data_IF_002077143011
#
_entry.id   IF_002077143011
#
_cell.length_a   1.000
_cell.length_b   1.000
_cell.length_c   1.000
_cell.angle_alpha   90.00
_cell.angle_beta   90.00
_cell.angle_gamma   90.00
#
_symmetry.space_group_name_H-M   'P 1'
#
loop_
_entity.id
_entity.type
_entity.pdbx_description
1 polymer ?
#
# COMPACT_ATOMS: atom_id res chain seq x y z
N UNK A 1 22.60 -12.25 29.53
CA UNK A 1 22.56 -13.91 29.40
C UNK A 1 21.43 -13.79 28.14
N UNK A 2 22.98 -14.79 27.21
CA UNK A 2 22.43 -14.87 25.65
C UNK A 2 21.17 -16.25 25.93
N UNK A 3 19.72 -16.15 26.03
CA UNK A 3 19.00 -17.08 25.66
C UNK A 3 19.07 -17.59 24.24
N UNK A 4 20.30 -19.02 24.22
CA UNK A 4 20.36 -19.60 22.75
C UNK A 4 19.12 -20.22 22.33
N UNK A 5 18.54 -19.45 21.27
CA UNK A 5 17.21 -20.06 20.68
C UNK A 5 17.56 -21.46 20.51
N UNK A 6 16.60 -22.31 21.23
CA UNK A 6 16.28 -23.94 21.10
C UNK A 6 15.26 -24.10 20.32
N UNK A 7 16.24 -24.74 19.27
CA UNK A 7 15.18 -25.12 17.39
C UNK A 7 13.97 -26.09 17.91
N UNK A 8 14.35 -27.04 19.09
CA UNK A 8 13.20 -27.76 19.63
C UNK A 8 11.71 -27.39 20.35
N UNK A 9 11.85 -26.15 21.03
CA UNK A 9 10.92 -25.34 21.64
C UNK A 9 10.21 -25.11 21.02
N UNK A 10 10.91 -24.22 20.29
CA UNK A 10 10.31 -23.08 18.58
C UNK A 10 9.43 -24.30 17.91
N UNK A 11 9.92 -25.29 17.55
CA UNK A 11 9.20 -26.52 16.78
C UNK A 11 8.32 -27.08 17.38
N UNK A 12 8.00 -27.50 18.66
CA UNK A 12 7.25 -28.11 19.52
C UNK A 12 5.99 -27.00 19.81
N UNK A 13 6.28 -25.55 20.02
CA UNK A 13 5.45 -24.43 20.18
C UNK A 13 4.82 -23.89 18.51
N UNK A 14 5.39 -24.26 17.64
CA UNK A 14 5.01 -24.08 16.01
C UNK A 14 3.90 -25.02 15.71
N UNK A 15 4.48 -26.19 16.40
CA UNK A 15 3.18 -27.83 16.14
C UNK A 15 2.11 -27.00 16.80
N UNK A 16 2.29 -26.92 18.17
CA UNK A 16 0.99 -26.64 19.26
C UNK A 16 0.27 -25.57 18.62
N UNK A 17 0.80 -24.06 17.94
CA UNK A 17 0.08 -23.23 17.16
C UNK A 17 -0.61 -23.93 16.07
N UNK A 18 0.01 -24.52 15.32
CA UNK A 18 -1.10 -25.13 14.06
C UNK A 18 -2.02 -26.06 14.80
N UNK A 19 -1.35 -26.82 15.36
CA UNK A 19 -3.11 -27.87 15.79
C UNK A 19 -4.16 -26.88 16.40
N UNK A 20 -3.89 -25.79 16.87
CA UNK A 20 -4.73 -24.85 17.76
C UNK A 20 -5.63 -24.08 16.38
N UNK A 21 -5.16 -23.67 15.16
CA UNK A 21 -5.35 -22.89 14.39
C UNK A 21 -5.96 -23.66 13.50
N UNK A 22 -5.94 -25.45 13.47
CA UNK A 22 -6.46 -26.17 12.51
C UNK A 22 -7.99 -26.37 13.13
N UNK A 23 -7.46 -26.54 14.54
CA UNK A 23 -9.09 -26.69 15.60
C UNK A 23 -10.40 -25.07 15.47
N UNK A 24 -9.51 -24.32 15.49
CA UNK A 24 -10.30 -23.12 15.17
C UNK A 24 -10.65 -23.45 13.51
N UNK A 25 -9.99 -23.45 12.75
CA UNK A 25 -10.53 -23.33 11.13
C UNK A 25 -11.48 -24.52 11.34
N UNK A 26 -11.65 -25.62 12.03
CA UNK A 26 -12.68 -26.63 11.96
C UNK A 26 -14.02 -26.17 12.29
N UNK A 27 -13.74 -25.68 14.01
CA UNK A 27 -14.61 -25.09 14.23
C UNK A 27 -15.55 -23.84 13.36
N UNK A 28 -14.97 -23.27 13.07
CA UNK A 28 -15.63 -21.85 12.59
C UNK A 28 -15.78 -21.88 10.88
N UNK A 29 -16.02 -22.81 10.17
CA UNK A 29 -16.13 -23.33 9.14
C UNK A 29 -15.81 -22.55 8.01
N UNK A 30 -14.76 -21.92 7.96
CA UNK A 30 -13.97 -21.37 7.09
C UNK A 30 -13.89 -21.10 5.97
N UNK A 31 -14.73 -20.16 4.96
CA UNK A 31 -14.54 -20.49 3.42
C UNK A 31 -13.13 -20.77 2.80
N UNK A 32 -13.06 -21.78 1.79
CA UNK A 32 -12.31 -22.19 0.88
C UNK A 32 -11.24 -21.27 0.71
N UNK A 33 -10.10 -21.95 0.52
CA UNK A 33 -8.70 -21.14 -0.12
C UNK A 33 -8.87 -19.94 -1.44
N UNK A 34 -9.61 -20.96 -2.39
CA UNK A 34 -10.06 -19.78 -3.71
C UNK A 34 -11.21 -19.09 -3.69
N UNK A 35 -12.00 -18.94 -2.87
CA UNK A 35 -12.94 -18.29 -2.42
C UNK A 35 -12.72 -17.21 -1.38
N UNK A 36 -11.19 -17.39 -0.16
CA UNK A 36 -10.92 -16.41 0.12
C UNK A 36 -9.93 -15.41 -0.81
N UNK A 37 -9.04 -15.72 -1.83
CA UNK A 37 -8.32 -15.17 -2.76
C UNK A 37 -9.15 -14.63 -3.83
N UNK A 38 -10.28 -14.60 -4.11
CA UNK A 38 -11.12 -14.60 -5.47
C UNK A 38 -11.13 -12.76 -5.08
N UNK A 39 -11.72 -12.45 -4.19
CA UNK A 39 -11.79 -11.03 -4.20
C UNK A 39 -10.76 -10.05 -4.70
N UNK A 40 -9.66 -10.14 -4.42
CA UNK A 40 -8.00 -10.35 -4.59
C UNK A 40 -7.94 -10.09 -6.17
N UNK A 41 -7.99 -11.43 -5.98
CA UNK A 41 -7.01 -11.92 -7.55
C UNK A 41 -8.06 -12.04 -8.91
N UNK A 42 -9.37 -11.57 -8.79
CA UNK A 42 -10.63 -11.31 -9.64
C UNK A 42 -10.25 -9.93 -10.23
N UNK A 43 -10.68 -9.21 -9.32
CA UNK A 43 -9.86 -7.72 -10.14
C UNK A 43 -9.00 -7.55 -10.80
N UNK A 44 -7.42 -8.42 -9.77
CA UNK A 44 -6.08 -7.60 -10.75
C UNK A 44 -6.07 -8.54 -11.91
N UNK A 45 -6.77 -9.91 -12.38
CA UNK A 45 -6.83 -10.68 -13.45
C UNK A 45 -7.25 -9.61 -14.22
N UNK A 46 -8.76 -8.78 -14.15
CA UNK A 46 -9.50 -8.01 -15.06
C UNK A 46 -8.81 -6.96 -15.64
N UNK A 47 -7.95 -5.92 -14.75
CA UNK A 47 -7.28 -5.45 -14.90
C UNK A 47 -6.30 -5.50 -15.71
N UNK A 48 -5.13 -6.34 -14.96
CA UNK A 48 -4.42 -6.93 -16.44
C UNK A 48 -4.67 -7.00 -17.60
N UNK A 49 -5.82 -7.87 -17.96
CA UNK A 49 -6.12 -7.76 -19.19
C UNK A 49 -6.73 -7.27 -19.78
N UNK A 50 -7.43 -6.31 -19.35
CA UNK A 50 -7.49 -5.18 -19.77
C UNK A 50 -6.47 -4.53 -20.17
N UNK A 51 -5.10 -4.47 -19.55
CA UNK A 51 -4.29 -3.67 -19.95
C UNK A 51 -3.77 -3.71 -20.94
N UNK A 52 -3.07 -5.41 -20.78
CA UNK A 52 -2.34 -6.19 -21.59
C UNK A 52 -3.00 -6.20 -22.87
N UNK A 53 -4.36 -6.29 -23.27
CA UNK A 53 -5.44 -6.65 -24.77
C UNK A 53 -5.27 -5.28 -25.61
N UNK A 54 -5.51 -4.05 -24.57
CA UNK A 54 -4.93 -3.11 -24.76
C UNK A 54 -4.51 -2.28 -25.69
N UNK A 55 -3.07 -2.97 -24.85
CA UNK A 55 -1.84 -2.93 -25.65
C UNK A 55 -1.65 -3.05 -26.50
N UNK A 56 -2.30 -4.52 -27.02
CA UNK A 56 -1.89 -5.21 -28.50
C UNK A 56 -3.56 -5.12 -29.47
N UNK A 57 -4.15 -4.19 -29.17
CA UNK A 57 -5.32 -3.41 -30.00
C UNK A 57 -6.13 -4.68 -29.54
N UNK A 58 -6.34 -5.70 -29.18
CA UNK A 58 -7.37 -6.42 -29.14
C UNK A 58 -8.88 -6.77 -28.15
N UNK A 59 -8.84 -5.38 -27.26
CA UNK A 59 -9.91 -5.09 -26.88
C UNK A 59 -11.02 -4.88 -27.25
N UNK A 60 -12.08 -5.22 -26.92
CA UNK A 60 -13.06 -5.32 -27.04
C UNK A 60 -14.01 -4.48 -26.19
N UNK A 61 -15.03 -3.63 -26.89
CA UNK A 61 -15.87 -2.77 -25.42
C UNK A 61 -16.33 -3.77 -24.08
N UNK A 62 -16.56 -4.59 -24.38
CA UNK A 62 -17.42 -5.75 -23.14
C UNK A 62 -16.11 -5.96 -21.74
N UNK A 63 -14.56 -6.48 -22.74
CA UNK A 63 -13.42 -6.26 -21.84
C UNK A 63 -12.88 -4.92 -21.16
N UNK A 64 -13.04 -3.81 -22.31
CA UNK A 64 -12.82 -2.17 -21.62
C UNK A 64 -13.87 -2.42 -20.76
N UNK A 65 -15.24 -2.36 -20.38
CA UNK A 65 -15.93 -2.71 -19.48
C UNK A 65 -15.69 -2.95 -18.02
N UNK A 66 -15.72 -4.40 -18.09
CA UNK A 66 -15.58 -5.43 -16.79
C UNK A 66 -13.73 -5.32 -16.68
N UNK A 67 -12.86 -4.83 -17.20
CA UNK A 67 -11.17 -4.46 -16.86
C UNK A 67 -11.57 -3.27 -16.38
N UNK A 68 -12.46 -2.33 -16.24
CA UNK A 68 -12.19 -0.96 -15.62
C UNK A 68 -11.90 -1.30 -14.20
N UNK A 69 -11.07 -0.46 -13.47
CA UNK A 69 -10.44 -0.47 -12.30
C UNK A 69 -11.71 -0.78 -11.03
N UNK A 70 -12.44 0.76 -11.27
CA UNK A 70 -13.99 0.95 -10.39
C UNK A 70 -14.74 -0.31 -10.76
N UNK A 71 -14.59 -1.15 -12.08
CA UNK A 71 -15.79 -2.01 -12.12
C UNK A 71 -15.17 -3.44 -11.86
N UNK A 72 -14.24 -3.67 -11.83
CA UNK A 72 -13.62 -4.99 -11.43
C UNK A 72 -13.52 -4.72 -10.01
N UNK A 73 -13.02 -3.99 -9.17
CA UNK A 73 -12.97 -3.62 -7.50
C UNK A 73 -14.54 -3.54 -7.25
N UNK A 74 -15.64 -3.20 -7.81
CA UNK A 74 -16.61 -3.47 -7.61
C UNK A 74 -17.21 -4.89 -7.78
N UNK A 75 -16.52 -5.94 -8.70
CA UNK A 75 -16.94 -6.87 -8.80
C UNK A 75 -15.93 -7.59 -7.44
N UNK A 76 -15.11 -7.67 -7.37
CA UNK A 76 -13.95 -8.24 -6.23
C UNK A 76 -15.14 -7.93 -4.80
N UNK A 77 -15.22 -6.98 -4.88
CA UNK A 77 -16.40 -5.89 -3.55
C UNK A 77 -17.82 -7.41 -3.06
N UNK A 78 -18.28 -7.50 -4.38
CA UNK A 78 -19.29 -7.82 -4.21
C UNK A 78 -18.96 -9.91 -4.34
N UNK A 79 -17.96 -10.24 -4.94
CA UNK A 79 -17.58 -11.50 -4.20
C UNK A 79 -17.00 -11.85 -3.16
N UNK A 80 -16.54 -10.58 -2.55
CA UNK A 80 -16.22 -10.29 -0.93
C UNK A 80 -17.17 -10.86 0.05
N UNK A 81 -18.50 -9.81 -0.27
CA UNK A 81 -19.80 -10.02 0.37
C UNK A 81 -20.75 -11.18 0.28
N UNK A 82 -20.60 -11.60 -1.05
CA UNK A 82 -21.34 -13.16 -1.09
C UNK A 82 -20.84 -14.19 -0.82
N UNK A 83 -19.21 -14.10 -1.44
CA UNK A 83 -18.22 -15.52 -0.76
C UNK A 83 -18.17 -15.88 0.63
N UNK A 84 -17.58 -14.26 1.05
CA UNK A 84 -16.76 -14.79 2.74
C UNK A 84 -18.04 -14.35 3.71
N UNK A 85 -18.79 -13.16 3.77
CA UNK A 85 -19.23 -12.46 4.54
C UNK A 85 -20.78 -13.29 4.23
N UNK A 86 -21.65 -14.49 3.44
CA UNK A 86 -22.26 -15.19 3.20
C UNK A 86 -22.90 -15.86 4.58
N UNK A 87 -21.69 -16.29 5.43
CA UNK A 87 -21.87 -17.17 6.70
C UNK A 87 -21.78 -16.31 8.09
N UNK A 88 -21.36 -14.79 8.26
CA UNK A 88 -21.21 -13.95 9.05
C UNK A 88 -22.09 -13.74 9.45
N UNK A 89 -22.03 -13.40 10.40
CA UNK A 89 -23.12 -12.39 11.67
C UNK A 89 -23.70 -11.18 10.58
N UNK A 90 -24.62 -10.51 10.36
CA UNK A 90 -25.47 -9.25 9.49
C UNK A 90 -24.44 -7.92 10.48
N UNK A 91 -24.32 -8.25 11.66
CA UNK A 91 -23.60 -6.95 12.44
C UNK A 91 -22.20 -7.11 12.48
N UNK A 92 -21.67 -8.30 12.28
CA UNK A 92 -20.07 -7.99 11.53
C UNK A 92 -19.66 -7.65 10.37
N UNK A 93 -20.61 -8.10 9.56
CA UNK A 93 -20.46 -7.51 8.28
C UNK A 93 -20.44 -5.98 8.13
N UNK A 94 -21.79 -5.55 8.55
CA UNK A 94 -22.40 -4.20 8.86
C UNK A 94 -21.14 -3.11 9.51
N UNK A 95 -20.24 -3.98 10.56
CA UNK A 95 -19.77 -2.99 11.07
C UNK A 95 -17.66 -2.76 10.76
N UNK A 96 -17.81 -4.11 9.36
CA UNK A 96 -16.89 -4.54 8.46
C UNK A 96 -17.22 -2.90 7.15
N UNK A 97 -18.16 -3.24 6.95
CA UNK A 97 -18.43 -2.32 5.85
C UNK A 97 -18.09 -0.75 6.63
N UNK A 98 -18.98 -0.38 7.61
CA UNK A 98 -18.64 0.89 8.95
C UNK A 98 -16.93 1.43 8.53
N UNK A 99 -16.19 0.18 9.01
CA UNK A 99 -14.90 0.21 9.13
C UNK A 99 -14.31 0.97 7.97
N UNK A 100 -14.38 0.30 6.96
CA UNK A 100 -13.68 0.18 5.81
C UNK A 100 -14.86 1.96 4.88
N UNK A 101 -15.83 2.26 5.41
CA UNK A 101 -16.33 3.58 4.62
C UNK A 101 -15.85 4.55 5.10
N UNK A 102 -15.26 4.56 6.69
CA UNK A 102 -14.32 5.15 7.57
C UNK A 102 -13.15 5.46 7.01
N UNK A 103 -12.89 4.66 6.58
CA UNK A 103 -11.43 4.66 6.23
C UNK A 103 -10.95 5.13 4.84
N UNK A 104 -11.57 4.78 4.16
CA UNK A 104 -12.46 5.58 2.24
C UNK A 104 -12.47 7.08 2.73
N UNK A 105 -13.45 7.39 3.20
CA UNK A 105 -13.89 8.91 3.96
C UNK A 105 -12.17 10.11 4.19
N UNK A 106 -11.24 9.49 5.08
CA UNK A 106 -10.61 9.83 4.75
C UNK A 106 -9.08 10.32 3.91
N UNK A 107 -9.19 8.49 3.02
CA UNK A 107 -8.27 9.09 1.61
C UNK A 107 -9.65 9.98 0.63
N UNK A 108 -10.31 10.26 0.71
CA UNK A 108 -11.23 10.88 -0.07
C UNK A 108 -10.79 12.45 0.56
N UNK A 109 -11.22 12.93 1.27
CA UNK A 109 -10.60 14.06 2.03
C UNK A 109 -9.91 14.36 1.98
N UNK A 110 -8.38 13.45 1.89
CA UNK A 110 -6.97 14.19 1.67
C UNK A 110 -6.68 14.12 0.31
N UNK A 111 -7.02 13.05 -0.27
CA UNK A 111 -7.38 13.30 -1.89
C UNK A 111 -7.54 14.74 -2.73
N UNK A 112 -9.30 14.87 -1.78
CA UNK A 112 -9.68 15.93 -2.52
C UNK A 112 -9.25 17.49 -1.94
N UNK A 113 -8.63 17.61 -0.61
CA UNK A 113 -7.82 18.68 -0.51
C UNK A 113 -6.35 18.98 -1.37
N UNK A 114 -5.61 17.61 -1.25
CA UNK A 114 -4.22 18.22 -2.23
C UNK A 114 -4.93 18.25 -3.41
N UNK A 115 -5.45 17.61 -4.18
CA UNK A 115 -5.98 18.02 -5.51
C UNK A 115 -6.25 19.86 -5.17
N UNK A 116 -7.31 20.35 -4.39
CA UNK A 116 -7.50 21.90 -4.09
C UNK A 116 -6.42 22.95 -4.18
N UNK A 117 -5.30 21.79 -3.13
CA UNK A 117 -3.94 22.82 -3.11
C UNK A 117 -3.04 22.54 -4.30
N UNK A 118 -3.19 21.35 -5.10
CA UNK A 118 -2.28 21.59 -6.48
C UNK A 118 -2.40 22.69 -6.98
N UNK A 119 -4.54 22.59 -7.38
CA UNK A 119 -4.76 23.62 -8.05
C UNK A 119 -4.40 25.07 -7.99
N UNK A 120 -4.49 25.22 -6.70
CA UNK A 120 -4.28 26.63 -6.49
C UNK A 120 -2.37 26.92 -6.52
N UNK A 121 -1.51 26.29 -6.15
CA UNK A 121 -0.18 25.94 -6.60
C UNK A 121 0.08 26.54 -7.57
N UNK A 122 -0.93 25.24 -9.19
CA UNK A 122 -0.92 25.73 -10.41
C UNK A 122 -1.38 27.07 -11.01
N UNK A 123 -2.07 27.37 -10.61
CA UNK A 123 -2.83 28.72 -10.49
C UNK A 123 -1.99 30.33 -10.13
N UNK A 124 -1.85 29.82 -9.26
CA UNK A 124 -0.59 30.51 -8.68
C UNK A 124 0.74 31.08 -9.07
N UNK A 125 1.37 30.48 -9.61
CA UNK A 125 2.91 30.61 -10.32
C UNK A 125 3.68 29.68 -9.20
N UNK A 126 3.56 29.96 -8.00
CA UNK A 126 3.73 28.95 -7.36
C UNK A 126 4.83 28.04 -7.21
N UNK A 127 4.28 27.02 -8.17
CA UNK A 127 4.92 26.09 -8.90
C UNK A 127 5.98 25.92 -8.82
N UNK A 128 6.31 26.97 -10.54
CA UNK A 128 7.45 27.50 -10.62
C UNK A 128 8.64 27.80 -9.93
N UNK A 129 8.40 28.57 -8.72
CA UNK A 129 9.11 28.76 -7.35
C UNK A 129 9.54 27.57 -6.58
N UNK A 130 8.88 26.45 -6.39
CA UNK A 130 8.87 25.90 -5.41
C UNK A 130 10.02 24.54 -6.76
N UNK A 131 9.53 24.63 -7.69
CA UNK A 131 10.75 23.89 -8.95
C UNK A 131 11.83 24.12 -8.81
N UNK A 132 12.08 25.75 -8.68
CA UNK A 132 13.45 26.28 -8.84
C UNK A 132 14.88 26.32 -7.13
N UNK A 133 13.46 25.78 -6.06
CA UNK A 133 14.22 25.85 -5.05
C UNK A 133 14.54 24.17 -4.99
N UNK A 134 13.42 23.70 -5.42
CA UNK A 134 13.90 21.81 -5.30
C UNK A 134 14.82 21.39 -6.23
N UNK A 135 15.10 22.35 -7.55
CA UNK A 135 16.45 22.05 -8.32
C UNK A 135 17.75 22.43 -7.68
N UNK A 136 17.69 23.55 -6.53
CA UNK A 136 18.71 23.88 -6.07
C UNK A 136 19.51 22.57 -4.97
N UNK A 137 18.70 21.69 -4.52
CA UNK A 137 18.86 20.82 -3.81
C UNK A 137 20.52 19.58 -3.88
N UNK A 138 20.95 19.91 -3.67
CA UNK A 138 21.67 19.01 -3.86
C UNK A 138 21.63 16.52 -3.95
N UNK A 139 20.31 16.93 -4.31
CA UNK A 139 19.81 15.16 -4.58
C UNK A 139 19.22 15.53 -5.74
N UNK A 140 18.95 14.00 -5.93
CA UNK A 140 18.80 13.88 -7.30
C UNK A 140 16.86 14.36 -7.26
N UNK A 141 16.66 14.75 -7.88
CA UNK A 141 15.36 15.03 -8.69
C UNK A 141 13.69 13.98 -8.08
N UNK A 142 14.26 12.93 -8.16
CA UNK A 142 13.31 11.33 -8.72
C UNK A 142 13.12 11.60 -6.82
N UNK A 143 13.92 11.69 -5.88
CA UNK A 143 13.61 11.36 -4.43
C UNK A 143 12.57 12.54 -3.72
N UNK A 144 12.24 13.93 -4.44
CA UNK A 144 11.76 14.49 -3.60
C UNK A 144 10.48 14.04 -3.37
N UNK A 145 9.55 13.53 -4.10
CA UNK A 145 8.33 12.65 -3.89
C UNK A 145 9.12 11.48 -2.65
N UNK A 146 10.13 10.68 -2.97
CA UNK A 146 9.54 9.64 -2.25
C UNK A 146 10.14 10.53 -0.54
N UNK A 147 10.90 11.55 -0.46
CA UNK A 147 11.49 12.26 0.60
C UNK A 147 9.86 12.80 1.57
N UNK A 148 8.84 13.31 0.70
CA UNK A 148 7.49 13.76 1.24
C UNK A 148 6.65 12.45 1.51
N UNK A 149 7.03 11.48 0.86
CA UNK A 149 6.49 10.04 1.30
C UNK A 149 6.94 9.57 2.62
N UNK A 150 7.90 9.31 2.49
CA UNK A 150 9.01 9.10 4.08
C UNK A 150 8.40 10.09 5.09
N UNK A 151 8.24 11.15 5.08
CA UNK A 151 7.95 12.18 5.97
C UNK A 151 6.46 11.62 6.46
N UNK A 152 5.54 11.89 5.51
CA UNK A 152 3.96 11.48 5.36
C UNK A 152 3.96 10.09 6.29
N UNK A 153 4.57 8.97 6.00
CA UNK A 153 4.73 8.10 6.58
C UNK A 153 5.23 7.71 7.92
N UNK A 154 6.16 8.80 8.44
CA UNK A 154 6.62 9.14 10.05
C UNK A 154 5.25 9.98 10.83
N UNK A 155 5.00 10.96 9.63
CA UNK A 155 3.59 11.36 10.75
C UNK A 155 2.69 10.99 10.75
N UNK A 156 2.07 9.94 9.70
CA UNK A 156 0.63 9.43 9.42
C UNK A 156 0.54 7.85 9.93
N UNK A 157 1.75 7.23 10.21
CA UNK A 157 1.73 5.51 10.40
C UNK A 157 1.58 4.71 9.25
N UNK A 158 0.09 5.19 8.23
CA UNK A 158 -0.15 4.56 7.53
C UNK A 158 0.07 4.21 5.98
N UNK A 159 0.64 3.10 5.01
CA UNK A 159 1.49 3.70 4.12
C UNK A 159 0.68 3.98 2.72
N UNK A 160 -1.03 3.59 3.25
CA UNK A 160 -1.85 3.84 2.59
C UNK A 160 -2.03 5.59 2.65
N UNK A 161 -2.41 6.21 3.60
CA UNK A 161 -2.44 7.35 3.32
C UNK A 161 -1.07 8.43 3.24
N UNK A 162 -0.07 7.57 3.72
CA UNK A 162 1.16 8.53 2.80
C UNK A 162 1.32 8.38 1.52
N UNK A 163 1.30 7.27 0.89
CA UNK A 163 1.14 7.43 -1.02
C UNK A 163 0.18 8.08 -1.03
N UNK A 164 -1.09 8.10 -0.48
CA UNK A 164 -1.96 9.27 -1.16
C UNK A 164 -1.80 10.96 -0.62
N UNK A 165 -1.19 11.19 0.15
CA UNK A 165 -1.19 12.16 0.62
C UNK A 165 0.31 12.79 -0.12
N UNK A 166 1.34 12.45 -0.03
CA UNK A 166 2.52 12.32 -1.07
C UNK A 166 2.54 12.42 -2.32
N UNK A 167 1.32 11.98 -3.11
CA UNK A 167 0.90 11.95 -4.44
C UNK A 167 0.70 13.29 -4.88
N UNK A 168 -0.73 13.32 -4.06
CA UNK A 168 -1.41 14.87 -3.73
C UNK A 168 -0.19 16.41 -3.85
N UNK A 169 0.66 15.86 -2.76
CA UNK A 169 1.71 17.47 -2.45
C UNK A 169 2.59 17.20 -3.41
N UNK A 170 2.56 16.35 -4.29
CA UNK A 170 3.97 16.24 -5.49
C UNK A 170 2.86 16.63 -6.78
N UNK A 171 1.89 16.43 -6.83
CA UNK A 171 1.43 16.63 -8.44
C UNK A 171 1.37 17.61 -8.89
N UNK A 172 1.29 19.32 -8.01
CA UNK A 172 1.99 20.37 -8.75
C UNK A 172 3.87 20.34 -9.10
N UNK A 173 3.81 19.33 -8.63
CA UNK A 173 5.76 19.18 -9.38
C UNK A 173 5.80 18.62 -10.68
N UNK A 174 4.77 18.24 -11.61
CA UNK A 174 4.50 17.35 -12.34
C UNK A 174 4.56 18.89 -13.82
N UNK A 175 5.54 18.22 -14.49
CA UNK A 175 5.98 19.16 -15.53
C UNK A 175 6.19 20.53 -15.06
N UNK A 176 6.80 20.55 -13.87
CA UNK A 176 7.63 21.33 -13.02
C UNK A 176 9.34 20.89 -12.97
N UNK A 177 9.19 19.67 -12.27
CA UNK A 177 10.45 18.89 -12.22
C UNK A 177 10.20 18.16 -13.77
N UNK A 178 12.05 17.39 -14.11
CA UNK A 178 12.19 16.49 -15.31
C UNK A 178 11.87 15.46 -15.02
N UNK A 179 10.89 14.83 -14.19
CA UNK A 179 10.54 13.31 -13.98
C UNK A 179 9.65 13.13 -14.22
N UNK A 180 9.52 11.74 -15.16
CA UNK A 180 7.80 11.32 -15.43
C UNK A 180 6.95 11.13 -14.60
N UNK A 181 5.72 11.55 -14.82
CA UNK A 181 4.43 11.24 -13.70
C UNK A 181 4.46 9.83 -13.22
N UNK A 182 4.86 8.69 -14.46
CA UNK A 182 5.22 7.34 -13.30
C UNK A 182 6.46 7.28 -12.42
N UNK A 183 7.53 8.17 -12.42
CA UNK A 183 8.51 7.74 -11.72
C UNK A 183 7.78 8.34 -10.66
N UNK A 184 7.61 9.50 -10.62
CA UNK A 184 6.86 10.30 -8.77
C UNK A 184 6.35 9.54 -8.19
N UNK A 185 5.02 8.66 -9.09
CA UNK A 185 4.32 7.59 -8.38
C UNK A 185 4.83 6.89 -7.56
N UNK A 186 5.88 5.79 -8.79
CA UNK A 186 6.98 5.01 -8.07
C UNK A 186 7.72 5.75 -6.75
N UNK A 187 8.09 6.80 -6.84
CA UNK A 187 8.89 7.47 -5.74
C UNK A 187 8.47 7.38 -4.76
N UNK A 188 6.62 8.05 -4.90
CA UNK A 188 6.17 7.74 -3.35
C UNK A 188 5.45 6.75 -3.13
N UNK A 189 5.36 5.33 -4.17
CA UNK A 189 4.80 4.22 -3.33
C UNK A 189 6.71 3.53 -2.59
N UNK A 190 7.79 3.86 -2.76
CA UNK A 190 9.18 3.40 -2.35
C UNK A 190 9.41 4.27 -0.68
N UNK A 191 8.88 5.72 -0.99
CA UNK A 191 8.94 6.61 0.22
C UNK A 191 7.76 6.04 1.54
N UNK A 192 6.57 5.82 0.85
CA UNK A 192 5.90 5.47 2.02
C UNK A 192 6.08 3.53 2.56
N UNK A 193 6.94 2.83 2.17
CA UNK A 193 7.11 1.98 2.71
C UNK A 193 8.33 1.75 3.98
N UNK A 194 8.86 3.10 3.68
CA UNK A 194 9.94 3.17 4.67
C UNK A 194 9.42 3.26 5.76
N UNK A 195 9.91 3.46 7.17
CA UNK A 195 10.15 3.81 8.10
C UNK A 195 8.47 3.19 8.91
N UNK A 196 8.54 1.68 9.06
CA UNK A 196 6.88 1.03 9.44
C UNK A 196 7.81 0.79 10.86
N UNK A 197 6.93 1.46 12.31
CA UNK A 197 7.01 1.25 13.54
C UNK A 197 5.59 1.53 14.25
N UNK A 198 5.62 1.93 15.64
CA UNK A 198 4.33 1.91 16.09
C UNK A 198 3.18 2.50 16.16
N UNK A 199 3.36 3.79 15.39
CA UNK A 199 2.27 4.35 14.82
C UNK A 199 1.92 3.32 13.40
N UNK A 200 2.24 2.35 12.66
CA UNK A 200 1.71 1.48 11.69
C UNK A 200 0.74 0.25 12.30
N UNK A 201 0.10 0.16 11.78
CA UNK A 201 -1.12 -1.01 12.61
C UNK A 201 -0.57 -2.22 11.89
N UNK A 202 0.63 -2.27 10.45
CA UNK A 202 1.30 -3.14 10.00
C UNK A 202 2.41 -3.60 10.70
N UNK A 203 2.75 -2.89 11.64
CA UNK A 203 4.00 -3.04 12.84
C UNK A 203 3.59 -3.91 13.78
N UNK A 204 2.33 -3.75 14.27
CA UNK A 204 1.41 -4.86 15.35
C UNK A 204 1.18 -5.88 14.76
N UNK A 205 0.33 -5.77 13.37
CA UNK A 205 0.13 -6.95 12.85
C UNK A 205 1.21 -8.44 12.65
N UNK A 206 2.78 -7.25 12.42
CA UNK A 206 3.62 -8.32 12.05
C UNK A 206 4.72 -9.05 13.17
N UNK A 207 4.62 -7.57 13.74
CA UNK A 207 5.01 -8.61 15.35
C UNK A 207 4.24 -9.72 16.12
N UNK A 208 2.98 -9.59 16.44
CA UNK A 208 2.03 -10.20 16.86
C UNK A 208 2.33 -11.61 15.79
N UNK A 209 2.43 -11.51 14.18
CA UNK A 209 2.46 -13.25 13.75
C UNK A 209 4.00 -13.69 14.18
N UNK A 210 5.25 -12.48 14.54
CA UNK A 210 6.11 -13.31 14.56
C UNK A 210 6.78 -13.74 16.11
N UNK A 211 5.46 -13.65 17.07
CA UNK A 211 5.83 -13.48 18.39
C UNK A 211 7.05 -12.75 19.24
N UNK A 212 7.19 -11.70 18.58
CA UNK A 212 8.16 -10.50 19.21
C UNK A 212 7.61 -10.00 19.65
N UNK A 213 7.67 -9.86 21.45
CA UNK A 213 7.67 -8.96 22.44
C UNK A 213 8.08 -8.05 23.05
N UNK A 214 9.51 -7.83 23.17
CA UNK A 214 10.28 -6.81 23.21
C UNK A 214 9.88 -5.75 21.87
N UNK A 215 9.91 -4.21 22.76
CA UNK A 215 9.68 -3.29 21.81
C UNK A 215 10.84 -2.84 20.72
N UNK A 216 12.01 -3.20 21.68
CA UNK A 216 13.47 -2.99 21.35
C UNK A 216 13.75 -3.90 19.84
N UNK A 217 13.20 -4.97 20.05
CA UNK A 217 13.30 -6.06 18.67
C UNK A 217 12.28 -6.04 17.84
N UNK A 218 11.10 -5.71 18.47
CA UNK A 218 9.92 -5.21 17.33
C UNK A 218 10.31 -3.74 16.17
N UNK A 219 10.78 -2.94 17.09
CA UNK A 219 11.52 -1.64 16.12
C UNK A 219 12.87 -2.52 15.15
N UNK A 220 13.30 -3.19 15.93
CA UNK A 220 14.72 -3.87 15.50
C UNK A 220 14.56 -4.39 14.29
N UNK A 221 13.94 -5.47 14.27
CA UNK A 221 13.57 -6.18 13.21
C UNK A 221 12.46 -5.55 12.13
N UNK A 222 11.09 -5.30 12.65
CA UNK A 222 10.17 -4.67 11.54
C UNK A 222 11.08 -3.53 10.79
N UNK A 223 10.83 -2.08 11.39
CA UNK A 223 11.59 -0.74 11.37
C UNK A 223 13.29 -1.21 10.48
N UNK A 224 13.68 -2.20 10.66
CA UNK A 224 15.25 -2.14 9.72
C UNK A 224 15.42 -3.16 8.36
N UNK A 225 13.99 -3.43 8.32
CA UNK A 225 13.45 -4.46 7.31
C UNK A 225 12.74 -3.35 6.56
N UNK A 226 11.56 -2.58 6.57
CA UNK A 226 11.31 -1.29 5.89
C UNK A 226 12.82 -0.58 5.43
N UNK A 227 13.24 -0.04 6.57
CA UNK A 227 14.47 0.84 5.91
C UNK A 227 15.67 0.12 4.35
N UNK A 228 15.62 -1.03 4.67
CA UNK A 228 16.51 -2.25 3.80
C UNK A 228 15.38 -1.98 2.93
N UNK A 229 14.34 -2.33 2.56
CA UNK A 229 13.30 -2.23 1.58
C UNK A 229 13.39 -0.96 0.81
N UNK A 230 13.17 0.39 1.48
CA UNK A 230 13.22 1.85 0.92
C UNK A 230 14.62 1.65 0.17
N UNK A 231 15.39 1.44 0.81
CA UNK A 231 17.05 1.74 0.37
C UNK A 231 17.19 0.50 -0.90
N UNK A 232 16.62 -0.33 -0.91
CA UNK A 232 16.75 -0.85 -2.04
C UNK A 232 15.63 -0.13 -3.47
N UNK A 233 14.48 0.18 -2.80
CA UNK A 233 13.54 0.93 -4.01
C UNK A 233 14.60 2.04 -4.19
N UNK A 234 15.19 3.07 -3.49
CA UNK A 234 16.12 3.94 -3.96
C UNK A 234 16.74 3.68 -5.16
N UNK A 235 17.84 2.41 -5.11
CA UNK A 235 18.50 2.12 -5.95
C UNK A 235 18.01 1.90 -7.33
N UNK A 236 16.51 0.81 -7.12
CA UNK A 236 15.64 0.91 -8.31
C UNK A 236 15.36 2.07 -9.21
N UNK A 237 14.62 2.77 -8.09
CA UNK A 237 14.14 4.34 -8.73
C UNK A 237 15.31 5.23 -9.69
N UNK A 238 16.45 5.27 -9.10
CA UNK A 238 17.65 5.77 -9.72
C UNK A 238 18.09 4.98 -10.85
N UNK A 239 17.86 3.34 -10.85
CA UNK A 239 18.21 2.62 -11.84
C UNK A 239 17.13 3.25 -13.22
N UNK A 240 16.00 3.12 -12.54
CA UNK A 240 14.83 3.11 -13.18
C UNK A 240 14.62 4.73 -14.19
N UNK A 241 15.16 5.74 -13.54
CA UNK A 241 15.46 7.08 -14.03
C UNK A 241 16.44 7.25 -15.19
N UNK A 242 17.47 6.27 -15.17
CA UNK A 242 18.54 5.93 -16.60
C UNK A 242 17.39 5.84 -17.61
N UNK A 243 16.53 5.14 -17.17
CA UNK A 243 16.00 4.34 -18.67
C UNK A 243 14.75 4.91 -18.95
N UNK A 244 14.07 5.33 -18.31
CA UNK A 244 12.21 6.30 -18.12
C UNK A 244 13.19 7.97 -18.28
N UNK A 245 12.92 8.36 -18.99
CA UNK A 245 12.84 9.85 -18.93
C UNK A 245 11.32 10.27 -19.32
#
# INVERSE_FOLDING_TARGET
>A
MRGGFDRKEFKEEYIKSMEELDSMIKEKNLPGLGISIAPIIVPLVLILANTILGLLNASNSFLKFIGDPVISLAIGTIIAIYGLMGKVDKKETLSVMDDAIKSTGIIMLITGAGGSLGNVIKVSGIGNAIGELVLAWPIPVILIPFIIAALMRIALGSATVAITTAASLSAPLIGVIAVSPLLMAISCCVGAISFSYFNDSGFWVWNGMFGVDEIKDQVRCKTAISLVMAGVGIVELLLLGIFIK
#
